data_IF_553884053617
#
_entry.id   IF_553884053617
#
_cell.length_a   1.000
_cell.length_b   1.000
_cell.length_c   1.000
_cell.angle_alpha   90.00
_cell.angle_beta   90.00
_cell.angle_gamma   90.00
#
_symmetry.space_group_name_H-M   'P 1'
#
loop_
_entity.id
_entity.type
_entity.pdbx_description
1 polymer ?
#
# COMPACT_ATOMS: atom_id res chain seq x y z
N UNK A 1 -13.49 49.36 -13.98
CA UNK A 1 -12.58 48.43 -13.75
C UNK A 1 -12.03 48.54 -12.29
N UNK A 2 -12.87 47.96 -11.10
CA UNK A 2 -12.74 48.10 -9.80
C UNK A 2 -11.72 46.57 -9.88
N UNK A 3 -9.96 47.18 -9.62
CA UNK A 3 -9.07 45.82 -9.17
C UNK A 3 -9.66 45.80 -7.65
N UNK A 4 -10.16 44.63 -7.55
CA UNK A 4 -10.82 44.34 -5.65
C UNK A 4 -9.59 43.60 -5.22
N UNK A 5 -8.75 44.73 -4.40
CA UNK A 5 -7.73 44.29 -3.18
C UNK A 5 -7.87 43.05 -2.42
N UNK A 6 -9.47 43.22 -2.28
CA UNK A 6 -9.78 42.25 -1.71
C UNK A 6 -9.42 40.64 -2.11
N UNK A 7 -9.66 40.63 -3.36
CA UNK A 7 -9.50 39.40 -4.47
C UNK A 7 -8.26 38.75 -4.42
N UNK A 8 -7.15 39.96 -4.73
CA UNK A 8 -5.86 39.06 -4.42
C UNK A 8 -5.20 38.72 -2.98
N UNK A 9 -5.46 39.35 -1.99
CA UNK A 9 -5.64 38.96 -0.93
C UNK A 9 -6.16 37.70 -0.34
N UNK A 10 -7.29 37.52 -1.02
CA UNK A 10 -8.08 36.31 -0.59
C UNK A 10 -7.62 35.19 -1.36
N UNK A 11 -6.75 35.82 -2.22
CA UNK A 11 -6.64 34.32 -3.45
C UNK A 11 -4.78 34.21 -2.82
N UNK A 12 -3.98 35.10 -2.21
CA UNK A 12 -2.81 34.64 -1.67
C UNK A 12 -3.01 33.96 -0.29
N UNK A 13 -3.81 34.36 0.74
CA UNK A 13 -4.21 33.34 1.57
C UNK A 13 -4.54 31.85 1.62
N UNK A 14 -5.51 31.67 0.54
CA UNK A 14 -5.78 30.35 0.17
C UNK A 14 -4.60 29.62 -0.53
N UNK A 15 -4.05 30.66 -1.45
CA UNK A 15 -2.55 29.65 -1.84
C UNK A 15 -1.35 29.16 -0.66
N UNK A 16 -1.33 29.88 0.29
CA UNK A 16 -0.69 29.80 1.57
C UNK A 16 -0.71 28.56 2.51
N UNK A 17 -2.40 28.89 2.66
CA UNK A 17 -3.17 27.74 3.16
C UNK A 17 -2.96 26.12 2.29
N UNK A 18 -3.20 26.26 1.04
CA UNK A 18 -2.89 24.90 0.61
C UNK A 18 -1.39 24.22 0.13
N UNK A 19 -0.67 25.35 0.42
CA UNK A 19 0.91 24.91 0.47
C UNK A 19 1.39 24.71 1.52
N UNK A 20 0.51 24.79 2.62
CA UNK A 20 1.07 24.63 3.99
C UNK A 20 0.34 23.55 4.49
N UNK A 21 -0.92 22.82 3.98
CA UNK A 21 -1.55 21.36 4.05
C UNK A 21 -0.95 20.57 3.00
N UNK A 22 -0.50 20.28 1.82
CA UNK A 22 0.16 19.88 1.06
C UNK A 22 2.15 19.21 1.67
N UNK A 23 2.52 20.72 2.09
CA UNK A 23 3.92 20.50 3.08
C UNK A 23 3.77 19.57 4.10
N UNK A 24 1.99 19.80 5.15
CA UNK A 24 2.26 18.55 6.21
C UNK A 24 1.90 17.33 5.78
N UNK A 25 0.87 17.08 4.68
CA UNK A 25 0.39 15.61 4.25
C UNK A 25 2.32 15.06 3.24
N UNK A 26 2.98 15.85 2.89
CA UNK A 26 4.10 14.92 2.19
C UNK A 26 5.47 14.51 3.17
N UNK A 27 5.09 15.42 4.56
CA UNK A 27 5.67 15.00 5.88
C UNK A 27 5.52 14.25 6.18
N UNK A 28 4.29 13.72 6.66
CA UNK A 28 3.60 12.85 7.15
C UNK A 28 3.29 11.35 6.11
N UNK A 29 3.89 11.57 4.58
CA UNK A 29 4.03 10.05 4.07
C UNK A 29 5.10 10.07 4.17
N UNK A 30 6.26 10.93 4.00
CA UNK A 30 7.69 10.29 4.75
C UNK A 30 7.98 9.93 5.69
N UNK A 31 7.13 10.45 7.05
CA UNK A 31 7.25 9.84 8.19
C UNK A 31 6.91 8.21 8.00
N UNK A 32 5.51 7.93 7.58
CA UNK A 32 5.10 6.69 6.92
C UNK A 32 6.64 5.94 6.17
N UNK A 33 6.88 6.33 4.90
CA UNK A 33 8.01 5.96 4.70
C UNK A 33 9.01 5.45 5.20
N UNK A 34 9.24 6.17 6.26
CA UNK A 34 10.74 6.09 7.21
C UNK A 34 10.34 4.34 8.13
N UNK A 35 8.98 4.81 8.87
CA UNK A 35 9.18 3.50 9.63
C UNK A 35 8.87 2.36 8.90
N UNK A 36 8.46 2.68 7.80
CA UNK A 36 8.74 1.31 6.98
C UNK A 36 9.41 0.52 6.67
N UNK A 37 10.39 1.46 6.23
CA UNK A 37 12.27 0.77 6.33
C UNK A 37 12.75 0.49 7.17
N UNK A 38 12.16 0.94 8.23
CA UNK A 38 12.72 0.67 9.89
C UNK A 38 12.10 -1.08 10.03
N UNK A 39 11.02 -1.33 9.26
CA UNK A 39 10.35 -2.50 9.56
C UNK A 39 10.75 -3.17 8.92
N UNK A 40 10.97 -3.14 7.64
CA UNK A 40 11.80 -4.37 6.57
C UNK A 40 13.33 -4.36 6.94
N UNK A 41 13.98 -3.34 7.65
CA UNK A 41 15.27 -3.39 7.83
C UNK A 41 15.41 -4.83 9.50
N UNK A 42 14.20 -4.30 10.60
CA UNK A 42 14.23 -5.34 11.08
C UNK A 42 13.78 -6.99 10.90
N UNK A 43 12.66 -6.95 9.88
CA UNK A 43 12.05 -8.06 9.17
C UNK A 43 13.93 -8.81 8.13
N UNK A 44 14.56 -8.31 8.25
CA UNK A 44 15.39 -8.66 7.40
C UNK A 44 16.51 -8.93 7.81
N UNK A 45 17.09 -8.54 9.56
CA UNK A 45 17.70 -8.79 10.44
C UNK A 45 17.42 -10.06 11.19
N UNK A 46 16.04 -10.35 11.26
CA UNK A 46 15.39 -11.28 11.42
C UNK A 46 14.71 -11.16 13.32
N UNK A 47 14.77 -9.39 13.34
CA UNK A 47 14.28 -8.99 15.13
C UNK A 47 13.03 -9.12 14.88
N UNK A 48 12.15 -9.36 13.37
CA UNK A 48 10.45 -9.28 13.24
C UNK A 48 10.46 -10.64 12.40
N UNK A 49 9.01 -11.08 12.69
CA UNK A 49 8.27 -11.95 11.72
C UNK A 49 7.58 -11.46 10.25
N UNK A 50 7.95 -11.94 9.28
CA UNK A 50 7.51 -11.70 7.51
C UNK A 50 5.73 -12.30 7.68
N UNK A 51 5.44 -13.01 8.63
CA UNK A 51 4.19 -13.65 9.04
C UNK A 51 2.72 -12.72 9.31
N UNK A 52 2.04 -12.68 8.48
CA UNK A 52 0.48 -11.96 9.38
C UNK A 52 -0.22 -13.00 9.13
N UNK A 53 -1.00 -12.61 11.04
CA UNK A 53 -1.64 -13.77 10.83
C UNK A 53 -3.24 -13.15 11.02
N UNK A 54 -4.29 -13.43 10.31
CA UNK A 54 -5.53 -12.43 10.55
C UNK A 54 -6.72 -14.17 11.33
N UNK A 55 -7.42 -13.40 12.63
CA UNK A 55 -8.16 -14.27 12.68
C UNK A 55 -9.64 -14.34 12.50
N UNK A 56 -9.87 -14.36 11.31
CA UNK A 56 -11.47 -14.50 10.46
C UNK A 56 -11.65 -15.75 10.14
N UNK A 57 -12.93 -16.33 10.59
CA UNK A 57 -13.27 -17.75 10.10
C UNK A 57 -14.00 -17.88 9.08
N UNK A 58 -14.77 -16.74 8.39
CA UNK A 58 -15.13 -16.74 6.95
C UNK A 58 -14.07 -16.62 5.98
N UNK A 59 -12.99 -16.10 6.25
CA UNK A 59 -12.13 -15.88 4.82
C UNK A 59 -11.24 -17.26 5.31
N UNK A 60 -11.15 -17.89 6.66
CA UNK A 60 -10.52 -18.99 6.55
C UNK A 60 -11.13 -20.67 5.93
N UNK A 61 -12.84 -19.82 6.29
CA UNK A 61 -13.55 -20.71 5.73
C UNK A 61 -13.67 -21.24 3.91
N UNK A 62 -13.51 -19.57 3.50
CA UNK A 62 -13.39 -19.62 2.28
C UNK A 62 -11.74 -19.86 1.59
N UNK A 63 -11.08 -19.61 2.29
CA UNK A 63 -9.64 -20.00 1.40
C UNK A 63 -9.58 -21.76 1.72
N UNK A 64 -9.80 -22.09 2.48
CA UNK A 64 -10.10 -23.69 2.89
C UNK A 64 -10.90 -24.54 1.51
N UNK A 65 -11.68 -23.59 1.37
CA UNK A 65 -13.10 -24.21 0.30
C UNK A 65 -12.24 -23.86 -1.20
N UNK A 66 -11.33 -23.03 -1.44
CA UNK A 66 -10.38 -22.68 -2.48
C UNK A 66 -9.12 -24.25 -2.76
N UNK A 67 -8.41 -24.34 -1.39
CA UNK A 67 -7.63 -25.40 -1.45
C UNK A 67 -8.22 -26.10 -1.93
N UNK A 68 -9.72 -26.58 -1.28
CA UNK A 68 -10.56 -28.06 -2.03
C UNK A 68 -10.43 -27.77 -3.11
N UNK A 69 -10.57 -27.08 -3.96
CA UNK A 69 -10.67 -26.65 -5.18
C UNK A 69 -9.70 -25.74 -6.23
N UNK A 70 -8.85 -26.46 -6.84
CA UNK A 70 -7.98 -26.08 -7.59
C UNK A 70 -8.41 -25.04 -8.72
N UNK A 71 -9.00 -25.43 -9.04
CA UNK A 71 -9.43 -24.33 -10.63
C UNK A 71 -10.36 -23.27 -9.90
N UNK A 72 -10.95 -22.99 -8.79
CA UNK A 72 -11.44 -22.12 -7.93
C UNK A 72 -10.26 -20.75 -7.81
N UNK A 73 -9.47 -21.52 -6.80
CA UNK A 73 -8.28 -21.36 -6.24
C UNK A 73 -6.91 -20.38 -7.82
N UNK A 74 -7.52 -21.64 -8.73
CA UNK A 74 -6.65 -20.96 -10.06
C UNK A 74 -6.95 -19.30 -10.75
N UNK A 75 -8.23 -19.44 -10.45
CA UNK A 75 -9.54 -18.43 -11.16
C UNK A 75 -9.32 -17.18 -10.39
N UNK A 76 -9.32 -17.32 -8.83
CA UNK A 76 -8.91 -16.07 -7.97
C UNK A 76 -7.18 -15.82 -7.99
N UNK A 77 -6.71 -16.79 -8.28
CA UNK A 77 -5.23 -15.93 -8.30
C UNK A 77 -5.30 -15.26 -9.45
N UNK A 78 -5.57 -15.68 -10.49
CA UNK A 78 -5.25 -15.25 -11.80
C UNK A 78 -5.97 -13.90 -11.83
N UNK A 79 -7.22 -13.44 -11.36
CA UNK A 79 -8.16 -12.30 -11.11
C UNK A 79 -7.02 -11.29 -10.75
N UNK A 80 -6.81 -11.36 -9.23
CA UNK A 80 -6.09 -10.85 -8.66
C UNK A 80 -4.50 -10.45 -9.23
N UNK A 81 -3.67 -11.55 -9.77
CA UNK A 81 -2.53 -11.13 -10.90
C UNK A 81 -3.04 -9.96 -11.63
N UNK A 82 -4.00 -10.12 -12.28
CA UNK A 82 -4.50 -9.42 -13.72
C UNK A 82 -4.64 -7.71 -13.16
N UNK A 83 -5.12 -7.62 -11.59
CA UNK A 83 -5.50 -6.70 -10.95
C UNK A 83 -4.15 -5.76 -10.17
N UNK A 84 -3.17 -6.49 -10.33
CA UNK A 84 -1.69 -6.28 -10.02
C UNK A 84 -0.82 -5.93 -11.01
N UNK A 85 -1.20 -6.41 -12.43
CA UNK A 85 -0.67 -6.89 -13.53
C UNK A 85 1.26 -7.36 -13.25
N UNK A 86 0.98 -8.75 -12.95
CA UNK A 86 1.73 -9.01 -12.29
C UNK A 86 1.49 -10.83 -12.55
N UNK A 87 2.56 -11.22 -13.20
CA UNK A 87 2.56 -12.92 -13.59
C UNK A 87 3.62 -13.73 -12.56
N UNK A 88 2.94 -14.65 -11.32
CA UNK A 88 3.76 -15.68 -10.77
C UNK A 88 3.17 -17.00 -11.07
N UNK A 89 3.68 -17.84 -11.13
CA UNK A 89 3.43 -18.95 -12.21
C UNK A 89 2.38 -20.43 -11.46
N UNK A 90 2.81 -19.95 -10.24
CA UNK A 90 2.01 -21.48 -9.27
C UNK A 90 1.12 -20.14 -8.25
N UNK A 91 -0.16 -21.10 -8.62
CA UNK A 91 -0.72 -20.19 -7.70
C UNK A 91 -1.15 -20.51 -6.18
N UNK A 92 -0.99 -20.44 -4.84
CA UNK A 92 -1.11 -21.18 -3.80
C UNK A 92 -2.01 -20.02 -2.94
N UNK A 93 -2.19 -20.96 -1.81
CA UNK A 93 -2.81 -20.23 -0.42
C UNK A 93 -2.47 -19.12 -0.52
N UNK A 94 -0.83 -18.91 -0.09
CA UNK A 94 -0.12 -17.98 0.32
C UNK A 94 -0.07 -16.33 -0.45
N UNK A 95 0.09 -16.54 -2.17
CA UNK A 95 -0.24 -16.46 -3.23
C UNK A 95 -1.17 -15.60 -3.15
N UNK A 96 -2.58 -16.11 -2.80
CA UNK A 96 -4.28 -15.41 -3.34
C UNK A 96 -4.12 -14.58 -1.71
N UNK A 97 -3.92 -14.71 -0.94
CA UNK A 97 -4.02 -13.96 0.41
C UNK A 97 -2.77 -12.80 0.26
N UNK A 98 -1.90 -13.01 -0.27
CA UNK A 98 -0.72 -11.44 -0.53
C UNK A 98 -0.89 -11.42 -1.53
N UNK A 99 -2.00 -11.34 -2.74
CA UNK A 99 -2.36 -10.50 -3.52
C UNK A 99 -4.04 -10.06 -3.60
N UNK A 100 -5.06 -10.91 -2.83
CA UNK A 100 -6.12 -10.05 -2.29
C UNK A 100 -5.76 -8.98 -1.24
N UNK A 101 -4.78 -9.21 -0.08
CA UNK A 101 -3.96 -8.14 0.50
C UNK A 101 -4.09 -6.61 -0.33
N UNK A 102 -2.64 -7.09 -1.26
CA UNK A 102 -2.41 -5.88 -2.28
C UNK A 102 -3.02 -5.18 -2.76
N UNK A 103 -4.64 -5.95 -3.61
CA UNK A 103 -5.31 -4.89 -3.98
C UNK A 103 -6.11 -4.62 -3.31
N UNK A 104 -6.34 -4.97 -2.17
CA UNK A 104 -7.30 -4.44 -1.37
C UNK A 104 -6.91 -2.87 -0.52
N UNK A 105 -5.57 -3.12 -0.33
CA UNK A 105 -4.91 -1.78 0.33
C UNK A 105 -4.45 -0.91 -0.93
N UNK A 106 -4.00 -1.24 -2.15
CA UNK A 106 -4.01 -0.36 -3.42
C UNK A 106 -5.59 0.31 -3.75
N UNK A 107 -6.90 -0.29 -3.23
CA UNK A 107 -8.01 0.27 -3.36
C UNK A 107 -8.20 0.94 -3.00
N UNK A 108 -8.22 0.72 -1.28
CA UNK A 108 -8.71 1.35 -0.19
C UNK A 108 -8.19 2.24 0.45
N UNK A 109 -6.49 2.44 0.18
CA UNK A 109 -5.75 3.32 0.26
C UNK A 109 -4.33 3.59 -0.38
N UNK A 110 -4.94 4.28 -1.31
CA UNK A 110 -3.58 4.42 -1.94
C UNK A 110 -2.41 4.61 -2.01
N UNK A 111 -2.77 6.26 -1.45
CA UNK A 111 -1.77 6.85 -0.84
C UNK A 111 -0.85 6.59 0.53
N UNK A 112 -1.30 5.83 1.16
CA UNK A 112 -0.88 5.09 2.39
C UNK A 112 0.22 3.63 1.53
N UNK A 113 -0.65 3.34 0.51
CA UNK A 113 0.33 1.93 -0.09
C UNK A 113 1.42 2.21 -1.13
N UNK A 114 1.47 3.49 -1.40
CA UNK A 114 2.69 3.76 -2.23
C UNK A 114 3.62 4.10 -1.71
N UNK A 115 3.66 4.35 -0.04
CA UNK A 115 4.79 4.43 0.55
C UNK A 115 5.49 3.34 1.15
N UNK A 116 5.15 1.94 0.94
CA UNK A 116 5.10 0.88 0.85
C UNK A 116 6.34 0.74 -0.46
N UNK A 117 5.73 1.40 -1.85
CA UNK A 117 6.73 1.02 -2.78
C UNK A 117 8.14 2.01 -2.81
N UNK A 118 8.02 3.19 -1.97
CA UNK A 118 8.83 4.21 -1.94
C UNK A 118 10.02 3.64 -0.95
N UNK A 119 9.37 3.01 0.26
CA UNK A 119 10.32 2.43 0.89
C UNK A 119 11.29 1.36 0.99
N UNK A 120 10.31 0.31 -0.17
CA UNK A 120 11.33 -0.61 -0.84
C UNK A 120 12.54 0.02 -1.81
N UNK A 121 12.33 0.55 -2.33
CA UNK A 121 13.46 1.38 -3.27
C UNK A 121 14.31 2.34 -2.50
N UNK A 122 13.94 2.80 -1.39
CA UNK A 122 14.91 3.63 -0.26
C UNK A 122 15.48 2.56 -0.06
N UNK A 123 15.06 1.14 0.80
CA UNK A 123 15.72 -0.02 1.11
C UNK A 123 16.68 -0.29 0.54
N UNK A 124 16.58 -0.79 -1.07
CA UNK A 124 17.67 -1.22 -1.82
C UNK A 124 18.28 -0.39 -2.15
N UNK A 125 18.37 0.96 -1.93
CA UNK A 125 19.15 1.78 -2.44
C UNK A 125 20.57 1.98 -1.08
N UNK A 126 20.03 1.69 -0.11
CA UNK A 126 20.79 1.69 1.64
C UNK A 126 21.58 0.62 1.04
N UNK A 127 21.63 -0.48 0.89
CA UNK A 127 22.29 -2.05 0.28
C UNK A 127 23.32 -1.55 -0.92
N UNK A 128 23.63 -0.85 -1.44
CA UNK A 128 24.61 -0.54 -2.40
C UNK A 128 25.66 0.39 -2.56
#
# INVERSE_FOLDING_TARGET
MSDDPDLEDLKAQTSQGDRLDSAAKEMDRQDLVHDIVDELEAIDAGDQQKTVSVWDGQLAAFIRALEANPEHLDAVGNGLQEQLDIEETEIDRSSVLRFALRVGFQEAAPEQFEAVREAVRKQATKGL
#
